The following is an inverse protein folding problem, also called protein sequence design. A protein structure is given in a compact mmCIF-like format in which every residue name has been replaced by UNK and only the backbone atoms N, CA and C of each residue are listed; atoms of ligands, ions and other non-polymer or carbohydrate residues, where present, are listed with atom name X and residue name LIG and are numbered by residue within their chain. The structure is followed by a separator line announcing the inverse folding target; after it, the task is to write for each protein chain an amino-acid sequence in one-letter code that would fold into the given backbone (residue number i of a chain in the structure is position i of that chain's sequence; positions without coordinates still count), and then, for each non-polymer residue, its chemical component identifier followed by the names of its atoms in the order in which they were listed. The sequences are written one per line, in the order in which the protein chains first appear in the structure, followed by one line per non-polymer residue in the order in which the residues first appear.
data_IF_046482043249
#
_entry.id   IF_046482043249
#
_cell.length_a   1.000
_cell.length_b   1.000
_cell.length_c   1.000
_cell.angle_alpha   90.00
_cell.angle_beta   90.00
_cell.angle_gamma   90.00
#
_symmetry.space_group_name_H-M   'P 1'
#
loop_
_entity.id
_entity.type
_entity.pdbx_description
1 polymer ?
#
# COMPACT_ATOMS: atom_id res chain seq x y z
N UNK A 1 11.22 19.20 -0.51
CA UNK A 1 10.18 18.99 -1.52
C UNK A 1 8.71 19.41 -1.19
N UNK A 2 7.96 19.48 -2.50
CA UNK A 2 6.88 20.80 -2.80
C UNK A 2 5.55 20.09 -2.33
N UNK A 3 4.34 19.78 -2.11
CA UNK A 3 3.32 19.33 -2.20
C UNK A 3 2.06 20.32 -2.73
N UNK A 4 1.36 19.68 -3.48
CA UNK A 4 0.18 20.37 -3.88
C UNK A 4 -0.96 19.47 -3.59
N UNK A 5 -2.66 19.72 -3.46
CA UNK A 5 -3.41 19.42 -3.51
C UNK A 5 -3.67 18.84 -4.94
N UNK A 6 -4.12 17.57 -5.32
CA UNK A 6 -4.87 17.17 -6.89
C UNK A 6 -5.73 18.19 -7.38
N UNK A 7 -5.56 18.33 -8.85
CA UNK A 7 -6.99 18.70 -9.57
C UNK A 7 -7.78 18.62 -9.29
N UNK A 8 -8.13 17.76 -8.78
CA UNK A 8 -9.88 16.96 -7.96
C UNK A 8 -10.22 18.09 -7.46
N UNK A 9 -9.28 18.40 -6.17
CA UNK A 9 -9.33 19.04 -5.34
C UNK A 9 -9.45 20.34 -5.13
N UNK A 10 -9.33 21.00 -6.48
CA UNK A 10 -8.58 22.63 -6.79
C UNK A 10 -7.25 22.86 -7.06
N UNK A 11 -6.67 22.00 -6.75
CA UNK A 11 -5.17 22.23 -7.05
C UNK A 11 -4.57 22.17 -8.11
N UNK A 12 -3.51 22.59 -8.61
CA UNK A 12 -2.48 23.08 -9.28
C UNK A 12 -2.24 21.11 -10.31
N UNK A 13 -2.28 20.43 -9.69
CA UNK A 13 -2.07 19.02 -9.93
C UNK A 13 -0.02 18.63 -10.68
N UNK A 14 0.11 20.11 -9.80
CA UNK A 14 1.87 19.97 -9.95
C UNK A 14 2.49 19.58 -9.01
N UNK A 15 3.86 18.89 -8.83
CA UNK A 15 4.49 18.57 -7.79
C UNK A 15 4.17 17.52 -7.39
N UNK A 16 4.65 16.57 -6.24
CA UNK A 16 3.70 15.97 -4.98
C UNK A 16 3.26 15.95 -4.25
N UNK A 17 1.74 15.61 -4.48
CA UNK A 17 0.97 15.83 -3.67
C UNK A 17 0.58 15.06 -2.09
N UNK A 18 -0.36 15.24 -1.04
CA UNK A 18 -0.13 14.50 0.12
C UNK A 18 -0.60 12.72 -0.01
N UNK A 19 -1.49 12.72 -1.22
CA UNK A 19 -2.16 11.49 -1.24
C UNK A 19 -0.92 10.40 -2.00
N UNK A 20 0.29 11.15 -3.13
CA UNK A 20 1.41 10.53 -3.20
C UNK A 20 2.19 10.48 -2.34
N UNK A 21 2.52 11.29 -1.10
CA UNK A 21 3.19 11.17 -0.10
C UNK A 21 3.23 10.01 0.49
N UNK A 22 1.59 9.59 0.70
CA UNK A 22 1.14 8.63 1.59
C UNK A 22 1.27 7.34 1.13
N UNK A 23 1.01 7.41 -0.43
CA UNK A 23 0.99 6.02 -1.23
C UNK A 23 2.41 5.50 -0.99
N UNK A 24 3.58 6.13 -1.22
CA UNK A 24 5.02 6.35 -1.15
C UNK A 24 5.18 5.55 0.01
N UNK A 25 5.32 6.15 1.08
CA UNK A 25 5.40 6.16 2.46
C UNK A 25 4.77 4.42 2.78
N UNK A 26 3.11 4.38 2.55
CA UNK A 26 2.91 2.87 2.90
C UNK A 26 3.68 2.48 1.87
N UNK A 27 3.78 2.38 0.96
CA UNK A 27 4.17 0.96 -0.33
C UNK A 27 5.49 0.92 0.24
N UNK A 28 6.32 1.29 0.72
CA UNK A 28 7.80 1.12 1.29
C UNK A 28 7.42 0.25 2.92
N UNK A 29 6.45 0.92 3.57
CA UNK A 29 6.66 0.51 4.77
C UNK A 29 5.89 -1.17 4.75
N UNK A 30 4.99 -1.52 3.83
CA UNK A 30 4.18 -2.75 3.58
C UNK A 30 5.37 -3.74 2.69
N UNK A 31 6.47 -3.03 1.62
CA UNK A 31 7.18 -4.15 1.23
C UNK A 31 8.56 -4.89 2.71
N UNK A 32 8.81 -3.58 3.53
CA UNK A 32 9.60 -4.22 4.48
C UNK A 32 9.04 -4.97 5.58
N UNK A 33 7.09 -4.49 5.66
CA UNK A 33 6.61 -6.11 6.51
C UNK A 33 7.19 -7.31 5.33
N UNK A 34 6.82 -7.32 4.14
CA UNK A 34 6.71 -8.29 3.42
C UNK A 34 7.95 -8.55 3.67
N UNK A 35 9.15 -8.65 3.65
CA UNK A 35 10.24 -8.83 3.91
C UNK A 35 10.23 -9.44 4.86
N UNK A 36 10.26 -8.92 5.82
CA UNK A 36 10.17 -9.56 6.71
C UNK A 36 9.14 -10.68 7.19
N UNK A 37 8.01 -10.64 6.98
CA UNK A 37 7.40 -12.00 7.05
C UNK A 37 7.67 -13.22 6.17
N UNK A 38 8.37 -12.63 4.93
CA UNK A 38 9.07 -13.73 4.13
C UNK A 38 9.90 -14.48 4.67
N UNK A 39 11.01 -13.52 5.49
CA UNK A 39 12.02 -14.38 6.12
C UNK A 39 11.70 -14.89 6.93
N UNK A 40 10.76 -14.88 8.01
CA UNK A 40 10.48 -15.35 9.13
C UNK A 40 9.70 -16.74 8.39
N UNK A 41 9.13 -16.87 7.34
CA UNK A 41 8.39 -18.34 6.88
C UNK A 41 9.47 -18.96 5.77
N UNK A 42 10.80 -18.35 5.60
CA UNK A 42 11.81 -18.73 5.00
C UNK A 42 11.12 -19.00 3.32
N UNK A 43 10.67 -17.82 2.95
CA UNK A 43 10.90 -17.47 1.56
C UNK A 43 11.44 -16.43 1.09
N UNK A 44 12.00 -17.09 0.00
CA UNK A 44 12.90 -15.97 -0.64
C UNK A 44 11.75 -15.55 -1.48
N UNK A 45 12.46 -13.88 -1.56
CA UNK A 45 11.08 -13.02 -2.27
C UNK A 45 12.55 -12.96 -3.10
N UNK A 46 11.94 -13.00 -5.15
CA UNK A 46 12.63 -12.45 -6.04
C UNK A 46 12.93 -10.99 -5.76
N UNK A 47 14.33 -10.50 -6.77
CA UNK A 47 14.47 -9.26 -7.14
C UNK A 47 13.75 -8.10 -7.51
N UNK A 48 12.82 -8.89 -7.91
CA UNK A 48 11.55 -8.10 -8.52
C UNK A 48 11.02 -8.11 -7.93
N UNK A 49 10.54 -7.92 -6.95
CA UNK A 49 9.31 -8.07 -5.76
C UNK A 49 8.85 -6.77 -5.69
N UNK A 50 7.74 -6.06 -5.88
CA UNK A 50 7.29 -4.89 -5.53
C UNK A 50 6.08 -4.97 -5.04
N UNK A 51 5.87 -3.43 -4.15
CA UNK A 51 4.79 -3.31 -3.64
C UNK A 51 3.98 -1.82 -4.49
N UNK A 52 3.05 -2.10 -4.65
CA UNK A 52 1.88 -0.61 -5.40
C UNK A 52 0.72 -0.36 -4.52
N UNK A 53 0.89 1.07 -3.77
CA UNK A 53 -0.14 1.51 -3.34
C UNK A 53 -0.79 2.85 -4.28
N UNK A 54 -2.42 2.30 -4.30
CA UNK A 54 -2.89 3.06 -5.04
C UNK A 54 -3.40 3.70 -3.56
N UNK A 55 -3.98 4.79 -3.88
CA UNK A 55 -4.68 6.16 -2.80
C UNK A 55 -5.83 6.70 -3.37
N UNK A 56 -7.24 6.49 -2.83
CA UNK A 56 -8.13 7.34 -3.32
C UNK A 56 -8.39 8.21 -2.59
N UNK A 57 -9.31 8.89 -2.84
CA UNK A 57 -9.74 10.49 -1.96
C UNK A 57 -11.21 10.37 -2.30
N UNK A 58 -12.27 10.31 -1.56
CA UNK A 58 -13.76 10.92 -2.10
C UNK A 58 -14.19 11.30 -0.22
N UNK A 59 -15.14 12.03 -0.81
CA UNK A 59 -16.34 13.05 0.09
C UNK A 59 -17.38 11.65 0.98
N UNK A 60 -16.92 11.91 2.42
CA UNK A 60 -17.82 11.27 3.32
C UNK A 60 -19.20 12.36 4.18
N UNK A 61 -19.40 11.93 4.86
CA UNK A 61 -20.63 12.84 4.91
C UNK A 61 -19.87 13.85 6.10
N UNK A 62 -18.91 13.45 6.09
CA UNK A 62 -18.56 15.24 6.85
C UNK A 62 -17.27 16.49 6.39
N UNK A 63 -16.28 15.07 5.33
CA UNK A 63 -15.28 15.61 5.23
C UNK A 63 -14.74 14.95 3.64
N UNK A 64 -13.57 14.51 3.83
CA UNK A 64 -13.06 13.69 2.84
C UNK A 64 -12.47 12.20 3.08
N UNK A 65 -12.68 11.13 2.77
CA UNK A 65 -12.23 9.71 3.54
C UNK A 65 -11.15 9.22 2.33
N UNK A 66 -9.73 8.57 2.99
CA UNK A 66 -8.54 7.68 1.85
C UNK A 66 -9.57 6.54 1.71
N UNK A 67 -8.79 5.45 0.70
CA UNK A 67 -9.30 4.36 0.68
C UNK A 67 -7.50 3.81 -0.21
N UNK A 68 -6.95 2.81 0.27
CA UNK A 68 -5.76 2.48 -0.20
C UNK A 68 -6.13 1.20 -1.07
N UNK A 69 -5.58 0.83 -2.18
CA UNK A 69 -5.29 -0.59 -2.31
C UNK A 69 -4.03 -0.93 -2.88
N UNK A 70 -3.49 -1.91 -2.26
CA UNK A 70 -1.90 -2.44 -1.83
C UNK A 70 -1.80 -3.83 -2.59
N UNK A 71 -1.19 -3.75 -4.53
CA UNK A 71 -1.15 -4.55 -5.00
C UNK A 71 0.33 -5.26 -4.76
N UNK A 72 0.35 -6.57 -4.40
CA UNK A 72 2.08 -7.04 -4.53
C UNK A 72 2.43 -7.49 -5.55
N UNK A 73 3.13 -7.54 -6.38
CA UNK A 73 3.79 -8.26 -7.44
C UNK A 73 4.95 -9.45 -6.31
N UNK A 74 4.67 -10.48 -6.68
CA UNK A 74 5.56 -11.55 -5.91
C UNK A 74 5.63 -12.47 -7.03
N UNK A 75 6.88 -12.41 -8.12
CA UNK A 75 7.13 -13.73 -8.87
C UNK A 75 8.29 -14.88 -8.07
N UNK A 76 7.88 -15.96 -9.08
CA UNK A 76 8.18 -17.08 -8.74
C UNK A 76 7.77 -18.02 -7.31
N UNK A 77 6.53 -17.51 -6.88
CA UNK A 77 5.58 -17.32 -5.76
C UNK A 77 4.63 -18.36 -6.38
N UNK A 78 3.42 -19.05 -6.06
CA UNK A 78 2.13 -19.35 -6.50
C UNK A 78 1.64 -18.44 -5.88
N UNK A 79 0.91 -18.69 -6.62
CA UNK A 79 -0.82 -17.45 -6.14
C UNK A 79 -1.21 -17.27 -5.17
N UNK A 80 -1.14 -18.86 -4.24
CA UNK A 80 -1.66 -19.06 -2.59
C UNK A 80 -0.50 -18.73 -1.98
N UNK A 81 1.14 -18.74 -1.97
CA UNK A 81 1.88 -18.59 -1.13
C UNK A 81 2.07 -16.44 -1.27
N UNK A 82 1.79 -16.80 -2.59
CA UNK A 82 1.68 -14.63 -2.26
C UNK A 82 0.72 -14.03 -2.30
N UNK A 83 -0.61 -14.62 -1.74
CA UNK A 83 -1.92 -14.21 -1.27
C UNK A 83 -1.62 -13.92 -0.09
N UNK A 84 -1.42 -15.60 0.69
CA UNK A 84 -0.93 -15.27 2.26
C UNK A 84 0.56 -14.89 2.94
N UNK A 85 1.33 -14.60 2.09
CA UNK A 85 2.43 -13.38 2.38
C UNK A 85 1.74 -11.85 2.34
N UNK A 86 1.36 -11.73 2.03
CA UNK A 86 0.39 -9.95 1.49
C UNK A 86 -0.25 -10.19 3.05
N UNK A 87 -1.21 -11.36 3.34
CA UNK A 87 -2.55 -10.98 4.30
C UNK A 87 -1.27 -10.92 5.51
N UNK A 88 0.14 -11.60 5.64
CA UNK A 88 0.91 -11.53 6.71
C UNK A 88 1.35 -10.34 6.71
N UNK A 89 1.50 -9.91 5.54
CA UNK A 89 2.53 -8.50 5.52
C UNK A 89 1.89 -7.21 6.23
N UNK A 90 -0.36 -7.12 5.76
CA UNK A 90 -1.15 -6.55 6.35
C UNK A 90 -1.00 -6.47 7.60
N UNK A 91 -0.82 -7.35 8.20
CA UNK A 91 -1.22 -7.72 9.80
C UNK A 91 0.13 -7.33 10.70
N UNK A 92 1.28 -7.34 10.04
CA UNK A 92 2.65 -6.74 10.75
C UNK A 92 3.04 -5.12 10.52
N UNK A 93 2.42 -4.77 9.02
CA UNK A 93 2.77 -3.23 8.72
C UNK A 93 1.97 -2.37 9.45
N UNK A 94 3.10 -1.38 9.83
CA UNK A 94 2.57 -0.54 11.14
C UNK A 94 1.63 0.79 10.13
N UNK A 95 1.60 1.04 9.04
CA UNK A 95 0.67 1.44 8.46
C UNK A 95 -0.71 1.04 8.21
N UNK A 96 -0.65 0.01 7.98
CA UNK A 96 -2.06 -0.94 7.55
C UNK A 96 -2.13 -1.26 9.59
N UNK A 97 -1.62 -1.23 10.68
CA UNK A 97 -2.10 -0.97 11.91
C UNK A 97 -2.85 0.37 11.97
N UNK A 98 -2.37 1.74 11.75
CA UNK A 98 -3.20 2.82 11.41
C UNK A 98 -4.45 2.98 10.59
N UNK A 99 -4.64 2.45 9.94
CA UNK A 99 -5.44 2.39 8.50
C UNK A 99 -6.86 1.26 9.44
N UNK A 100 -6.54 -0.03 9.61
CA UNK A 100 -7.48 -0.69 9.94
C UNK A 100 -8.76 -0.27 10.89
N UNK A 101 -9.61 -0.52 9.94
CA UNK A 101 -11.06 -0.14 10.83
C UNK A 101 -11.38 1.75 10.60
N UNK A 102 -10.73 1.85 9.86
CA UNK A 102 -10.56 3.75 10.03
C UNK A 102 -10.62 3.77 8.35
N UNK A 103 -10.14 3.55 7.26
CA UNK A 103 -10.21 3.48 5.65
C UNK A 103 -10.30 2.00 5.30
N UNK A 104 -11.20 1.75 4.33
CA UNK A 104 -11.15 0.60 3.34
C UNK A 104 -9.65 0.71 2.62
N UNK A 105 -9.15 -0.35 3.14
CA UNK A 105 -7.49 -1.03 2.72
C UNK A 105 -7.87 -2.37 1.95
N UNK A 106 -7.69 -3.00 0.68
CA UNK A 106 -7.47 -3.92 -0.04
C UNK A 106 -6.37 -4.14 -0.73
N UNK A 107 -6.33 -5.39 -0.35
CA UNK A 107 -4.65 -6.12 -0.98
C UNK A 107 -4.82 -7.41 -1.91
N UNK A 108 -4.15 -7.20 -2.68
CA UNK A 108 -4.38 -8.49 -3.84
C UNK A 108 -2.64 -8.97 -4.09
N UNK A 109 -2.48 -9.75 -4.54
CA UNK A 109 -0.93 -10.48 -5.04
C UNK A 109 -1.07 -10.40 -6.75
N UNK A 110 -0.36 -10.15 -7.17
CA UNK A 110 0.34 -10.92 -8.78
C UNK A 110 1.63 -11.25 -8.46
N UNK A 111 1.85 -13.02 -9.25
CA UNK A 111 2.85 -13.68 -9.90
C UNK A 111 3.30 -13.82 -11.00
#
# INVERSE_FOLDING_TARGET
LQTRPPKEMGGSGEGVNPELLFSAGYAACFLGALRLVAKNSDVQLDDATSVTVQIGIGKDDTSFALSANIIGYLPALSQQQAEELMGKANQVCPYSKATRGNIDVTTSAKV
#
